data_IF_742711069501
#
_entry.id   IF_742711069501
#
_cell.length_a   1.000
_cell.length_b   1.000
_cell.length_c   1.000
_cell.angle_alpha   90.00
_cell.angle_beta   90.00
_cell.angle_gamma   90.00
#
_symmetry.space_group_name_H-M   'P 1'
#
loop_
_entity.id
_entity.type
_entity.pdbx_description
1 polymer ?
#
# COMPACT_ATOMS: atom_id res chain seq x y z
N UNK A 1 2.32 -6.57 29.62
CA UNK A 1 2.75 -6.37 28.19
C UNK A 1 1.91 -7.22 27.19
N UNK A 2 1.69 -8.86 27.70
CA UNK A 2 0.93 -9.35 26.32
C UNK A 2 -0.39 -8.65 25.73
N UNK A 3 -1.00 -8.16 26.72
CA UNK A 3 -2.51 -7.62 26.29
C UNK A 3 -2.16 -6.01 25.98
N UNK A 4 -1.67 -5.80 26.60
CA UNK A 4 -1.12 -4.04 25.41
C UNK A 4 -0.75 -4.10 24.05
N UNK A 5 -0.21 -4.79 23.73
CA UNK A 5 0.62 -5.33 22.51
C UNK A 5 -0.54 -5.73 21.69
N UNK A 6 -1.55 -6.76 22.09
CA UNK A 6 -2.37 -7.49 21.44
C UNK A 6 -3.47 -6.25 21.02
N UNK A 7 -3.93 -5.46 21.89
CA UNK A 7 -5.08 -4.40 22.23
C UNK A 7 -4.54 -3.31 20.90
N UNK A 8 -2.94 -2.69 20.66
CA UNK A 8 -2.36 -2.19 19.52
C UNK A 8 -2.51 -2.53 18.42
N UNK A 9 -1.87 -4.11 18.16
CA UNK A 9 -2.69 -4.57 16.76
C UNK A 9 -3.73 -5.07 16.96
N UNK A 10 -4.52 -4.67 17.11
CA UNK A 10 -6.17 -4.83 16.95
C UNK A 10 -6.85 -6.43 16.64
N UNK A 11 -5.82 -7.46 17.47
CA UNK A 11 -6.82 -8.77 17.27
C UNK A 11 -7.78 -9.23 17.60
N UNK A 12 -8.49 -9.18 16.88
CA UNK A 12 -10.31 -9.48 16.80
C UNK A 12 -11.03 -10.46 17.75
N UNK A 13 -10.07 -11.56 17.30
CA UNK A 13 -10.56 -12.79 17.60
C UNK A 13 -9.46 -13.38 18.58
N UNK A 14 -9.92 -14.22 19.69
CA UNK A 14 -8.82 -14.91 20.75
C UNK A 14 -8.34 -16.43 19.96
N UNK A 15 -8.82 -16.53 18.46
CA UNK A 15 -8.55 -17.55 17.83
C UNK A 15 -6.76 -17.88 17.04
N UNK A 16 -5.95 -18.20 17.48
CA UNK A 16 -4.50 -17.79 17.39
C UNK A 16 -4.12 -17.47 16.05
N UNK A 17 -5.26 -18.73 15.23
CA UNK A 17 -4.40 -18.54 13.35
C UNK A 17 -5.22 -17.12 12.81
N UNK A 18 -6.20 -16.41 13.36
CA UNK A 18 -6.34 -15.67 12.84
C UNK A 18 -5.28 -14.36 13.35
N UNK A 19 -4.76 -14.65 14.05
CA UNK A 19 -3.86 -13.37 14.72
C UNK A 19 -2.61 -13.93 13.92
N UNK A 20 -2.07 -15.11 13.71
CA UNK A 20 -0.92 -15.28 12.85
C UNK A 20 -1.18 -15.12 11.32
N UNK A 21 -2.00 -15.41 10.71
CA UNK A 21 -2.63 -14.62 9.81
C UNK A 21 -2.29 -12.80 9.69
N UNK A 22 -2.79 -11.91 10.63
CA UNK A 22 -2.85 -10.39 10.18
C UNK A 22 -0.96 -10.07 10.85
N UNK A 23 -0.84 -11.36 11.76
CA UNK A 23 0.97 -10.73 11.58
C UNK A 23 1.53 -10.92 10.60
N UNK A 24 1.77 -11.73 9.78
CA UNK A 24 2.29 -12.04 8.31
C UNK A 24 1.65 -11.11 7.64
N UNK A 25 0.65 -10.77 7.66
CA UNK A 25 0.12 -9.39 6.80
C UNK A 25 1.13 -8.11 7.21
N UNK A 26 1.36 -7.61 8.63
CA UNK A 26 1.89 -6.58 8.75
C UNK A 26 3.26 -6.60 8.52
N UNK A 27 4.29 -8.34 8.43
CA UNK A 27 5.36 -8.45 8.48
C UNK A 27 5.29 -8.15 6.74
N UNK A 28 4.69 -8.93 5.58
CA UNK A 28 4.65 -8.50 4.35
C UNK A 28 4.71 -7.30 4.03
N UNK A 29 3.94 -6.04 4.65
CA UNK A 29 3.52 -4.76 4.11
C UNK A 29 4.77 -3.96 4.53
N UNK A 30 5.62 -4.40 5.71
CA UNK A 30 6.76 -3.93 6.12
C UNK A 30 7.80 -4.34 5.27
N UNK A 31 7.85 -5.70 5.04
CA UNK A 31 9.14 -6.63 4.02
C UNK A 31 8.88 -5.60 2.51
N UNK A 32 7.45 -5.09 2.18
CA UNK A 32 7.10 -4.21 0.98
C UNK A 32 7.67 -2.92 1.27
N UNK A 33 7.81 -2.33 2.17
CA UNK A 33 8.11 -1.11 2.27
C UNK A 33 9.86 -0.82 2.90
N UNK A 34 10.09 -1.94 3.24
CA UNK A 34 11.89 -1.95 3.42
C UNK A 34 12.25 -1.86 1.69
N UNK A 35 12.20 -2.98 0.91
CA UNK A 35 12.19 -3.17 -0.09
C UNK A 35 12.11 -1.47 -1.12
N UNK A 36 10.77 -0.98 -0.93
CA UNK A 36 10.52 0.20 -1.62
C UNK A 36 11.36 1.73 -1.62
N UNK A 37 11.63 1.15 -0.32
CA UNK A 37 12.47 2.80 0.51
C UNK A 37 14.04 2.38 -0.19
N UNK A 38 14.47 1.07 0.16
CA UNK A 38 16.09 0.24 -0.47
C UNK A 38 15.85 0.08 -2.16
N UNK A 39 15.03 0.42 -2.76
CA UNK A 39 15.16 0.71 -4.32
C UNK A 39 15.64 1.93 -4.66
N UNK A 40 16.41 2.20 -5.43
CA UNK A 40 16.43 3.78 -6.39
C UNK A 40 15.30 3.80 -6.94
N UNK A 41 14.79 4.97 -7.09
CA UNK A 41 13.88 5.12 -8.44
C UNK A 41 14.03 4.85 -9.74
N UNK A 42 13.25 4.53 -10.51
CA UNK A 42 14.09 3.45 -11.76
C UNK A 42 14.60 4.40 -13.33
N UNK A 43 14.39 5.55 -12.55
CA UNK A 43 14.99 6.86 -13.96
C UNK A 43 15.55 8.01 -13.10
N UNK A 44 16.31 8.57 -13.72
CA UNK A 44 17.01 9.62 -12.76
C UNK A 44 15.85 10.78 -12.01
N UNK A 45 16.14 10.82 -11.12
CA UNK A 45 15.71 11.40 -10.13
C UNK A 45 16.01 12.71 -9.48
N UNK A 46 15.73 13.56 -9.22
CA UNK A 46 16.37 14.77 -8.59
C UNK A 46 15.49 14.56 -7.26
N UNK A 47 16.25 15.10 -6.05
CA UNK A 47 16.19 14.76 -4.64
C UNK A 47 14.76 15.17 -3.95
N UNK A 48 14.19 16.33 -4.81
CA UNK A 48 12.73 16.08 -4.87
C UNK A 48 11.55 15.30 -5.32
N UNK A 49 12.26 15.23 -6.21
CA UNK A 49 11.28 13.65 -7.26
C UNK A 49 11.58 11.96 -5.95
N UNK A 50 12.91 12.19 -5.88
CA UNK A 50 13.20 11.17 -4.90
C UNK A 50 12.56 11.23 -3.75
N UNK A 51 12.51 12.41 -3.05
CA UNK A 51 11.23 11.99 -2.03
C UNK A 51 10.27 12.39 -2.08
N UNK A 52 9.29 12.48 -3.47
CA UNK A 52 7.66 12.11 -3.64
C UNK A 52 7.99 10.49 -3.46
N UNK A 53 8.91 9.86 -4.60
CA UNK A 53 8.52 8.73 -4.71
C UNK A 53 8.96 7.31 -3.42
N UNK A 54 9.40 7.90 -2.52
CA UNK A 54 9.36 7.32 -0.85
C UNK A 54 8.47 7.72 -0.54
N UNK A 55 7.96 9.21 -0.74
CA UNK A 55 6.60 9.31 -0.13
C UNK A 55 5.32 8.54 -0.69
N UNK A 56 5.16 8.03 -1.57
CA UNK A 56 4.58 7.26 -2.55
C UNK A 56 4.43 6.01 -1.95
N UNK A 57 5.83 5.28 -1.78
CA UNK A 57 5.99 3.68 -1.09
C UNK A 57 5.71 4.15 -0.27
N UNK A 58 5.46 5.01 0.86
CA UNK A 58 4.86 4.78 2.38
C UNK A 58 3.36 4.99 2.32
N UNK A 59 2.92 5.95 1.31
CA UNK A 59 1.39 5.98 1.15
C UNK A 59 0.80 3.99 0.66
N UNK A 60 1.56 3.83 -0.41
CA UNK A 60 1.20 2.12 -0.65
C UNK A 60 1.06 1.21 0.30
N UNK A 61 2.50 1.25 1.42
CA UNK A 61 2.50 0.15 2.97
C UNK A 61 1.46 0.89 3.41
N UNK A 62 0.72 1.98 3.85
CA UNK A 62 -0.18 2.63 4.55
C UNK A 62 -1.56 1.83 4.13
N UNK A 63 -1.43 2.10 2.83
CA UNK A 63 -2.95 1.23 2.28
C UNK A 63 -3.07 0.29 2.12
N UNK A 64 -1.89 -0.88 2.22
CA UNK A 64 -1.77 -2.31 2.24
C UNK A 64 -1.85 -2.25 3.86
N UNK A 65 -1.48 -1.44 4.53
CA UNK A 65 -2.08 -2.00 6.19
C UNK A 65 -3.32 -2.08 6.56
N UNK A 66 -4.12 -1.01 5.86
CA UNK A 66 -5.02 -0.23 5.89
C UNK A 66 -6.37 -1.40 6.45
N UNK A 67 -6.67 -2.73 5.18
CA UNK A 67 -7.78 -3.47 5.94
C UNK A 67 -7.39 -4.09 6.95
N UNK A 68 -5.96 -4.20 7.21
CA UNK A 68 -5.52 -5.40 8.87
C UNK A 68 -6.14 -4.28 9.52
N UNK A 69 -5.85 -2.56 9.74
CA UNK A 69 -6.17 -1.95 11.08
C UNK A 69 -7.57 -1.96 10.92
N UNK A 70 -8.63 -2.16 9.82
CA UNK A 70 -9.83 -1.46 10.03
C UNK A 70 -10.46 -2.87 10.12
N UNK A 71 -10.31 -4.30 9.81
CA UNK A 71 -10.72 -5.45 10.04
C UNK A 71 -10.68 -5.79 11.51
N UNK A 72 -9.53 -5.19 12.06
CA UNK A 72 -9.21 -5.37 13.47
C UNK A 72 -9.81 -4.71 14.25
N UNK A 73 -10.07 -5.24 15.54
CA UNK A 73 -10.50 -4.45 16.62
C UNK A 73 -9.93 -3.58 17.27
N UNK A 74 -9.16 -2.14 16.92
CA UNK A 74 -8.45 -1.46 16.88
C UNK A 74 -9.03 -0.22 17.82
N UNK A 75 -8.69 0.51 18.66
CA UNK A 75 -9.86 1.73 18.73
C UNK A 75 -10.00 3.02 17.34
N UNK A 76 -8.81 3.04 16.08
CA UNK A 76 -9.28 3.85 15.30
C UNK A 76 -10.33 3.18 14.41
N UNK A 77 -10.92 2.22 15.00
CA UNK A 77 -12.28 1.34 13.97
C UNK A 77 -13.44 2.20 15.13
N UNK A 78 -13.17 2.17 16.08
CA UNK A 78 -14.77 2.29 17.03
C UNK A 78 -14.09 4.54 17.04
N UNK A 79 -13.49 4.77 16.16
CA UNK A 79 -13.44 6.61 16.18
C UNK A 79 -14.43 6.70 14.59
N UNK A 80 -14.52 5.78 13.84
CA UNK A 80 -15.33 6.25 12.25
C UNK A 80 -16.38 6.01 12.15
N UNK A 81 -17.52 6.51 12.04
CA UNK A 81 -18.50 6.30 12.03
C UNK A 81 -19.38 4.88 11.04
N UNK A 82 -18.54 4.57 9.94
CA UNK A 82 -18.87 3.53 8.87
C UNK A 82 -18.37 2.22 9.79
N UNK A 83 -17.51 1.90 10.64
CA UNK A 83 -17.01 1.23 11.30
C UNK A 83 -17.02 0.54 12.44
N UNK A 84 -17.93 1.70 13.15
CA UNK A 84 -18.89 1.49 14.04
C UNK A 84 -19.86 0.46 14.54
N UNK A 85 -20.37 0.26 13.87
CA UNK A 85 -21.69 -0.69 13.40
C UNK A 85 -21.77 -1.79 13.26
N UNK A 86 -20.06 -2.00 13.37
CA UNK A 86 -19.37 -3.74 13.22
C UNK A 86 -20.37 -4.80 12.01
N UNK A 87 -21.43 -4.13 11.30
CA UNK A 87 -22.02 -5.13 9.90
C UNK A 87 -21.07 -5.15 9.25
N UNK A 88 -21.46 -6.42 8.45
CA UNK A 88 -20.54 -6.72 7.23
C UNK A 88 -20.17 -5.74 5.90
N UNK A 89 -21.52 -4.76 6.05
CA UNK A 89 -22.08 -4.02 5.06
C UNK A 89 -21.40 -2.79 5.18
N UNK A 90 -21.40 -2.23 6.61
CA UNK A 90 -20.82 -1.37 7.09
C UNK A 90 -18.97 -1.35 6.67
N UNK A 91 -18.66 -2.39 7.55
CA UNK A 91 -17.12 -2.56 7.43
C UNK A 91 -16.38 -2.52 5.42
N UNK A 92 -17.85 -3.05 4.61
CA UNK A 92 -17.27 -3.02 3.66
C UNK A 92 -17.36 -1.78 3.00
N UNK A 93 -18.43 -0.80 3.35
CA UNK A 93 -18.41 0.46 2.80
C UNK A 93 -17.38 1.18 3.49
N UNK A 94 -17.18 1.11 4.60
CA UNK A 94 -15.97 1.95 4.96
C UNK A 94 -14.93 1.57 4.27
N UNK A 95 -14.38 0.20 4.09
CA UNK A 95 -13.13 -0.61 3.28
C UNK A 95 -13.09 0.53 2.09
N UNK A 96 -14.32 0.25 0.85
CA UNK A 96 -14.37 1.13 -0.19
C UNK A 96 -13.77 2.48 0.57
N UNK A 97 -14.57 3.88 0.88
CA UNK A 97 -13.99 4.56 1.07
C UNK A 97 -12.41 4.83 1.67
N UNK A 98 -11.95 3.96 2.39
CA UNK A 98 -10.38 3.98 2.70
C UNK A 98 -9.40 3.56 1.19
N UNK A 99 -9.90 2.66 0.77
CA UNK A 99 -9.57 2.11 -1.03
C UNK A 99 -9.68 3.30 -1.63
N UNK A 100 -10.66 4.46 -2.19
CA UNK A 100 -10.89 5.35 -2.79
C UNK A 100 -9.68 6.84 -2.14
N UNK A 101 -10.02 6.58 -1.11
CA UNK A 101 -9.00 7.60 -0.48
C UNK A 101 -7.06 7.47 -0.56
N UNK A 102 -6.91 6.31 -0.36
CA UNK A 102 -5.71 5.46 -0.61
C UNK A 102 -5.32 5.92 -1.84
N UNK A 103 -5.86 5.96 -3.22
CA UNK A 103 -5.91 5.75 -4.65
C UNK A 103 -5.73 7.09 -4.99
N UNK A 104 -6.64 8.06 -4.18
CA UNK A 104 -6.49 9.46 -4.56
C UNK A 104 -5.53 9.92 -3.97
N UNK A 105 -5.02 9.75 -2.99
CA UNK A 105 -4.21 10.01 -2.32
C UNK A 105 -2.43 10.00 -3.05
N UNK A 106 -2.76 9.23 -3.20
CA UNK A 106 -1.55 8.45 -3.96
C UNK A 106 -1.25 8.55 -5.31
N UNK A 107 -2.66 8.85 -6.62
CA UNK A 107 -2.74 10.03 -7.37
C UNK A 107 -2.09 11.34 -7.29
N UNK A 108 -2.71 12.00 -5.92
CA UNK A 108 -2.17 13.39 -6.04
C UNK A 108 -0.58 13.53 -5.79
N UNK A 109 0.11 12.68 -4.73
CA UNK A 109 1.53 13.10 -4.33
C UNK A 109 2.30 12.62 -5.37
N UNK A 110 1.77 11.63 -6.47
CA UNK A 110 2.55 11.33 -7.71
C UNK A 110 2.33 11.85 -8.88
N UNK A 111 1.33 13.00 -8.88
CA UNK A 111 0.78 14.52 -9.58
C UNK A 111 2.05 15.02 -9.35
N UNK A 112 2.71 14.95 -7.93
CA UNK A 112 3.72 16.30 -7.43
C UNK A 112 5.02 16.12 -8.36
N UNK A 113 5.08 15.03 -9.26
CA UNK A 113 6.35 14.84 -9.56
C UNK A 113 6.71 15.88 -10.58
N UNK A 114 7.86 16.19 -10.98
CA UNK A 114 8.13 17.35 -12.09
C UNK A 114 7.88 16.58 -13.44
N UNK A 115 7.50 17.62 -14.57
CA UNK A 115 7.09 17.18 -15.74
C UNK A 115 8.56 15.96 -16.18
N UNK A 116 9.44 16.65 -15.94
CA UNK A 116 10.72 16.06 -16.49
C UNK A 116 10.79 14.92 -15.93
N UNK A 117 10.76 14.22 -14.54
CA UNK A 117 10.63 13.02 -14.25
C UNK A 117 9.30 12.29 -14.78
N UNK A 118 7.99 13.02 -14.68
CA UNK A 118 7.28 12.12 -15.43
C UNK A 118 7.79 11.69 -17.23
N UNK A 119 7.74 12.25 -17.72
CA UNK A 119 8.16 12.23 -19.26
C UNK A 119 9.15 10.75 -19.12
N UNK A 120 10.49 10.84 -18.31
CA UNK A 120 11.39 10.11 -18.33
C UNK A 120 10.87 8.74 -17.94
N UNK A 121 9.91 8.63 -16.98
CA UNK A 121 9.22 7.63 -16.17
C UNK A 121 8.30 6.83 -17.35
N UNK A 122 7.91 7.41 -18.24
CA UNK A 122 6.89 7.41 -19.33
C UNK A 122 7.60 6.71 -20.64
N UNK A 123 8.91 7.36 -21.43
CA UNK A 123 9.53 6.69 -22.09
C UNK A 123 10.34 5.20 -21.21
N UNK A 124 10.53 5.05 -20.20
CA UNK A 124 10.99 4.03 -19.20
C UNK A 124 10.41 2.86 -19.09
N UNK A 125 8.31 3.29 -19.15
CA UNK A 125 7.93 2.49 -18.85
C UNK A 125 7.45 1.81 -20.45
N UNK A 126 7.40 2.45 -21.19
CA UNK A 126 7.29 2.31 -23.05
C UNK A 126 8.18 1.30 -23.55
N UNK A 127 9.17 1.73 -22.79
CA UNK A 127 10.72 0.82 -23.69
C UNK A 127 10.82 -0.52 -22.69
N UNK A 128 10.53 -0.72 -21.28
CA UNK A 128 10.04 -1.85 -20.63
C UNK A 128 9.01 -2.85 -21.35
N UNK A 129 7.98 -1.87 -21.66
CA UNK A 129 6.52 -3.00 -22.29
C UNK A 129 7.27 -3.44 -23.74
N UNK A 130 7.90 -3.01 -24.60
CA UNK A 130 9.08 -3.44 -25.41
C UNK A 130 9.51 -4.69 -25.50
N UNK A 131 10.20 -4.44 -24.62
CA UNK A 131 11.46 -5.46 -24.31
C UNK A 131 10.57 -6.91 -23.89
N UNK A 132 8.88 -6.73 -23.20
CA UNK A 132 8.54 -7.85 -22.97
C UNK A 132 7.61 -8.29 -24.25
N UNK A 133 7.30 -7.37 -24.95
CA UNK A 133 6.40 -7.72 -26.12
C UNK A 133 7.25 -8.43 -27.16
N UNK A 134 9.07 -8.05 -27.54
CA UNK A 134 9.76 -8.45 -28.51
C UNK A 134 10.11 -9.91 -27.61
N UNK A 135 10.16 -10.09 -26.57
CA UNK A 135 10.74 -11.31 -25.80
C UNK A 135 9.69 -12.49 -26.20
N UNK A 136 8.36 -12.50 -25.87
CA UNK A 136 7.22 -12.89 -26.44
C UNK A 136 7.05 -12.88 -27.97
N UNK A 137 7.51 -12.09 -28.78
CA UNK A 137 7.29 -12.23 -30.03
C UNK A 137 8.54 -13.19 -30.53
N UNK A 138 9.66 -12.94 -30.09
CA UNK A 138 10.81 -14.11 -30.86
C UNK A 138 10.65 -15.53 -29.98
N UNK A 139 9.70 -16.01 -29.51
CA UNK A 139 9.58 -17.01 -28.50
C UNK A 139 8.57 -17.98 -29.07
N UNK A 140 8.06 -18.04 -30.49
CA UNK A 140 7.23 -18.63 -31.16
C UNK A 140 8.15 -19.30 -32.15
N UNK A 141 8.68 -20.96 -32.36
CA UNK A 141 9.37 -21.38 -33.66
C UNK A 141 8.64 -21.35 -34.94
#
# INVERSE_FOLDING_TARGET
MKKALRKLLGFRSQKPWKMIVAVIWYLLSLAVLILALGTPPPVAAGPYDTGIYYLTALIICLWMISPAIFMSDTFLRQGIPFFRNQTLLSSLAGLMVVFIFFAYLFAAVDSLHTDQYKQALATYSEAAYQTVVDVEGNSTP
#
